data_IF_446998177597
#
_entry.id   IF_446998177597
#
_cell.length_a   1.000
_cell.length_b   1.000
_cell.length_c   1.000
_cell.angle_alpha   90.00
_cell.angle_beta   90.00
_cell.angle_gamma   90.00
#
_symmetry.space_group_name_H-M   'P 1'
#
loop_
_entity.id
_entity.type
_entity.pdbx_description
1 polymer ?
#
# COMPACT_ATOMS: atom_id res chain seq x y z
N UNK A 1 37.47 -56.40 8.95
CA UNK A 1 37.67 -56.77 10.32
C UNK A 1 36.82 -55.63 10.49
N UNK A 2 35.35 -54.89 10.10
CA UNK A 2 34.10 -55.82 10.58
C UNK A 2 34.51 -54.96 12.08
N UNK A 3 33.16 -54.75 12.50
CA UNK A 3 32.09 -54.24 13.89
C UNK A 3 31.92 -52.44 13.76
N UNK A 4 30.62 -52.88 12.91
CA UNK A 4 29.44 -52.70 14.42
C UNK A 4 28.99 -51.64 14.58
N UNK A 5 27.49 -50.66 14.40
CA UNK A 5 25.98 -50.96 14.68
C UNK A 5 25.28 -50.81 15.61
N UNK A 6 24.55 -50.33 15.50
CA UNK A 6 23.26 -49.60 16.38
C UNK A 6 22.92 -47.93 16.40
N UNK A 7 21.89 -48.07 15.43
CA UNK A 7 20.62 -47.85 16.03
C UNK A 7 20.54 -46.87 17.14
N UNK A 8 19.51 -45.85 17.00
CA UNK A 8 17.64 -45.54 16.68
C UNK A 8 17.31 -45.17 18.32
N UNK A 9 16.95 -44.47 18.19
CA UNK A 9 16.36 -43.57 19.15
C UNK A 9 15.16 -42.45 18.70
N UNK A 10 13.99 -42.52 18.57
CA UNK A 10 12.99 -41.44 18.59
C UNK A 10 12.46 -41.12 19.40
N UNK A 11 12.71 -39.77 19.98
CA UNK A 11 11.53 -38.64 20.79
C UNK A 11 11.52 -37.88 19.54
N UNK A 12 9.92 -37.15 19.32
CA UNK A 12 9.04 -37.24 20.21
C UNK A 12 8.91 -35.38 20.78
N UNK A 13 8.34 -34.82 19.67
CA UNK A 13 8.19 -33.55 20.15
C UNK A 13 6.48 -32.83 19.23
N UNK A 14 5.83 -33.47 19.64
CA UNK A 14 4.49 -33.51 19.44
C UNK A 14 3.89 -32.08 20.15
N UNK A 15 4.51 -30.84 19.72
CA UNK A 15 3.73 -29.81 20.55
C UNK A 15 2.46 -29.29 19.60
N UNK A 16 1.30 -29.55 20.01
CA UNK A 16 0.37 -28.71 19.59
C UNK A 16 -0.11 -27.33 19.93
N UNK A 17 -0.43 -26.53 19.66
CA UNK A 17 -0.28 -25.54 20.66
C UNK A 17 -1.78 -24.66 19.57
N UNK A 18 -3.17 -25.06 19.82
CA UNK A 18 -4.27 -24.82 19.00
C UNK A 18 -5.19 -23.48 19.44
N UNK A 19 -5.33 -22.92 17.98
CA UNK A 19 -6.04 -21.46 18.44
C UNK A 19 -6.47 -20.85 19.82
N UNK A 20 -6.49 -20.25 20.22
CA UNK A 20 -7.11 -19.60 21.07
C UNK A 20 -7.01 -17.99 21.20
N UNK A 21 -7.57 -17.48 20.34
CA UNK A 21 -7.63 -15.85 19.98
C UNK A 21 -8.48 -15.57 21.18
N UNK A 22 -8.14 -15.33 22.91
CA UNK A 22 -8.73 -14.69 23.27
C UNK A 22 -8.93 -13.15 22.75
N UNK A 23 -10.42 -13.25 22.50
CA UNK A 23 -11.01 -11.83 21.79
C UNK A 23 -11.64 -11.62 22.58
N UNK A 24 -11.62 -10.58 23.92
CA UNK A 24 -12.36 -9.89 25.45
C UNK A 24 -13.35 -10.02 24.96
N UNK A 25 -14.70 -10.21 25.63
CA UNK A 25 -15.47 -9.99 25.32
C UNK A 25 -16.08 -8.55 25.69
N UNK A 26 -17.31 -7.68 24.71
CA UNK A 26 -17.41 -6.96 24.75
C UNK A 26 -19.10 -7.35 24.69
N UNK A 27 -19.69 -8.11 25.65
CA UNK A 27 -21.45 -7.47 25.68
C UNK A 27 -21.53 -5.96 26.04
N UNK A 28 -22.60 -5.54 24.98
CA UNK A 28 -23.35 -4.68 25.51
C UNK A 28 -24.53 -4.61 24.66
N UNK A 29 -25.64 -4.87 25.77
CA UNK A 29 -27.30 -5.43 25.48
C UNK A 29 -27.89 -4.14 25.05
N UNK A 30 -28.75 -4.43 24.17
CA UNK A 30 -30.35 -4.53 24.27
C UNK A 30 -30.58 -2.95 24.94
N UNK A 31 -31.23 -2.17 23.78
CA UNK A 31 -32.18 -1.24 24.27
C UNK A 31 -32.99 -1.54 22.52
N UNK A 32 -34.09 -1.99 22.68
CA UNK A 32 -35.00 -1.96 21.86
C UNK A 32 -35.96 -0.44 22.12
N UNK A 33 -36.19 0.30 20.24
CA UNK A 33 -37.25 0.96 20.69
C UNK A 33 -37.54 0.64 19.47
N UNK A 34 -38.99 0.53 19.06
CA UNK A 34 -39.58 0.98 17.39
C UNK A 34 -39.66 2.08 17.33
N UNK A 35 -39.40 2.68 16.26
CA UNK A 35 -40.28 3.91 15.45
C UNK A 35 -40.41 3.25 13.84
N UNK A 36 -41.69 2.58 13.88
CA UNK A 36 -42.42 2.99 12.09
C UNK A 36 -42.39 4.38 11.45
N UNK A 37 -41.33 4.78 10.81
CA UNK A 37 -41.75 5.74 10.26
C UNK A 37 -41.69 6.00 8.42
N UNK A 38 -42.65 5.90 8.14
CA UNK A 38 -43.36 5.84 6.67
C UNK A 38 -42.27 7.17 6.59
N UNK A 39 -41.08 6.92 5.47
CA UNK A 39 -40.42 7.87 4.69
C UNK A 39 -40.77 7.79 3.38
N UNK A 40 -41.48 8.13 2.76
CA UNK A 40 -41.73 8.33 1.06
C UNK A 40 -40.70 8.16 0.21
N UNK A 41 -40.40 7.84 -0.43
CA UNK A 41 -39.02 7.27 -1.59
C UNK A 41 -39.39 8.69 -2.22
N UNK A 42 -38.14 9.27 -2.45
CA UNK A 42 -38.11 10.89 -3.25
C UNK A 42 -37.70 10.02 -4.36
N UNK A 43 -38.80 10.44 -5.59
CA UNK A 43 -38.69 10.26 -6.71
C UNK A 43 -37.60 10.50 -7.26
N UNK A 44 -37.58 9.58 -8.15
CA UNK A 44 -35.48 8.97 -8.60
C UNK A 44 -35.50 9.82 -10.04
N UNK A 45 -36.12 11.37 -10.05
CA UNK A 45 -35.92 11.65 -11.17
C UNK A 45 -35.66 13.42 -10.79
N UNK A 46 -34.68 13.58 -11.15
CA UNK A 46 -34.24 15.32 -11.09
C UNK A 46 -33.00 14.86 -9.78
N UNK A 47 -31.84 14.53 -9.88
CA UNK A 47 -30.60 14.80 -9.40
C UNK A 47 -29.76 15.28 -10.34
N UNK A 48 -29.54 16.33 -10.10
CA UNK A 48 -28.94 17.75 -10.69
C UNK A 48 -27.41 16.86 -11.34
N UNK A 49 -26.96 17.02 -12.64
CA UNK A 49 -26.07 16.19 -12.95
C UNK A 49 -24.74 16.69 -12.02
N UNK A 50 -24.40 15.95 -11.51
CA UNK A 50 -22.98 15.66 -9.67
C UNK A 50 -21.88 17.15 -10.36
N UNK A 51 -22.37 18.50 -10.01
CA UNK A 51 -21.50 19.24 -10.36
C UNK A 51 -19.81 18.86 -10.11
N UNK A 52 -18.87 18.98 -10.99
CA UNK A 52 -17.80 18.50 -10.26
C UNK A 52 -17.27 16.83 -9.78
N UNK A 53 -17.22 15.58 -10.62
CA UNK A 53 -15.99 15.19 -10.31
C UNK A 53 -14.66 16.13 -10.10
N UNK A 54 -14.11 16.81 -9.42
CA UNK A 54 -13.21 17.59 -9.29
C UNK A 54 -11.86 16.91 -9.36
N UNK A 55 -11.74 17.09 -10.93
CA UNK A 55 -10.44 16.01 -11.45
C UNK A 55 -9.11 16.87 -10.60
N UNK A 56 -8.81 16.53 -9.02
CA UNK A 56 -7.77 17.31 -8.64
C UNK A 56 -6.63 17.10 -9.28
N UNK A 57 -6.12 18.52 -9.79
CA UNK A 57 -4.96 18.72 -10.51
C UNK A 57 -3.96 17.95 -10.10
N UNK A 58 -3.38 17.46 -11.60
CA UNK A 58 -2.04 16.70 -10.77
C UNK A 58 -1.39 17.43 -10.37
N UNK A 59 -0.51 16.69 -9.24
CA UNK A 59 0.93 17.76 -8.35
C UNK A 59 1.66 18.09 -9.44
N UNK A 60 2.26 19.31 -8.61
CA UNK A 60 3.38 19.93 -9.97
C UNK A 60 4.50 18.95 -9.51
N UNK A 61 5.84 19.20 -10.15
CA UNK A 61 6.76 17.98 -9.92
C UNK A 61 7.64 18.72 -8.93
N UNK A 62 7.64 20.04 -8.38
CA UNK A 62 8.33 20.50 -7.42
C UNK A 62 7.95 20.24 -6.35
N UNK A 63 5.94 20.45 -6.45
CA UNK A 63 5.38 19.46 -4.97
C UNK A 63 5.89 18.48 -4.52
N UNK A 64 5.43 17.80 -5.65
CA UNK A 64 5.96 16.31 -5.29
C UNK A 64 7.35 15.84 -4.94
N UNK A 65 8.42 16.57 -5.25
CA UNK A 65 9.81 16.97 -4.47
C UNK A 65 9.82 17.45 -3.22
N UNK A 66 8.96 18.85 -2.62
CA UNK A 66 8.95 19.15 -1.84
C UNK A 66 8.28 18.29 -0.59
N UNK A 67 7.54 17.35 -1.38
CA UNK A 67 6.42 16.16 -0.26
C UNK A 67 7.23 14.71 -0.15
N UNK A 68 8.09 14.91 -1.24
CA UNK A 68 9.58 13.86 -0.61
C UNK A 68 10.50 14.34 0.67
N UNK A 69 11.05 15.38 -0.49
CA UNK A 69 12.09 15.63 1.10
C UNK A 69 11.47 15.79 2.41
N UNK A 70 10.21 16.87 2.53
CA UNK A 70 9.27 16.65 4.24
C UNK A 70 9.16 14.93 4.21
N UNK A 71 8.91 14.26 4.07
CA UNK A 71 8.83 12.92 4.70
C UNK A 71 10.23 11.94 5.22
N UNK A 72 11.27 12.44 4.01
CA UNK A 72 12.48 11.85 4.08
C UNK A 72 13.28 12.74 5.87
N UNK A 73 12.40 14.14 5.93
CA UNK A 73 13.21 15.08 6.94
C UNK A 73 12.43 13.82 8.56
N UNK A 74 11.24 13.61 7.92
CA UNK A 74 10.18 13.29 9.14
C UNK A 74 10.72 12.35 9.51
N UNK A 75 11.45 11.13 9.09
CA UNK A 75 12.11 9.44 9.23
C UNK A 75 13.56 10.01 9.86
N UNK A 76 14.13 11.73 9.73
CA UNK A 76 15.85 11.70 10.05
C UNK A 76 15.55 12.44 11.15
N UNK A 77 14.46 13.03 11.67
CA UNK A 77 14.21 14.05 12.81
C UNK A 77 14.74 13.30 14.24
N UNK A 78 15.11 11.90 13.78
CA UNK A 78 15.57 11.33 15.15
C UNK A 78 17.35 10.93 15.14
N UNK A 79 17.73 11.16 13.81
CA UNK A 79 19.23 11.49 13.93
C UNK A 79 19.55 12.69 13.26
N UNK A 80 20.50 13.82 14.26
CA UNK A 80 21.06 14.81 14.15
C UNK A 80 21.73 15.56 13.28
N UNK A 81 22.25 14.86 12.15
CA UNK A 81 23.33 15.04 10.97
C UNK A 81 23.10 14.84 9.78
N UNK A 82 21.65 14.16 9.68
CA UNK A 82 20.95 14.04 7.85
C UNK A 82 20.47 14.87 7.65
N UNK A 83 20.85 16.25 6.58
CA UNK A 83 20.52 17.07 5.57
C UNK A 83 19.43 16.06 4.23
N UNK A 84 18.85 16.34 3.86
CA UNK A 84 18.13 15.66 2.94
C UNK A 84 19.20 16.48 1.88
N UNK A 85 19.79 15.65 0.95
CA UNK A 85 20.59 15.99 -0.24
C UNK A 85 19.28 16.24 -1.06
N UNK A 86 19.55 16.97 -2.16
CA UNK A 86 18.57 17.42 -2.67
C UNK A 86 19.20 15.89 -4.63
N UNK A 87 20.17 15.45 -4.42
CA UNK A 87 19.75 14.82 -5.33
C UNK A 87 19.57 13.06 -5.02
N UNK A 88 19.03 13.21 -3.12
CA UNK A 88 18.88 11.91 -3.30
C UNK A 88 17.21 11.98 -3.31
N UNK A 89 16.65 12.94 -3.26
CA UNK A 89 15.20 13.30 -3.64
C UNK A 89 14.60 13.16 -5.22
N UNK A 90 15.87 13.68 -6.00
CA UNK A 90 15.78 13.58 -7.18
C UNK A 90 16.01 12.44 -7.36
N UNK A 91 16.80 11.58 -7.18
CA UNK A 91 16.78 10.03 -7.37
C UNK A 91 15.95 9.46 -6.76
N UNK A 92 15.31 9.61 -5.62
CA UNK A 92 13.95 8.94 -5.54
C UNK A 92 12.64 9.11 -6.33
N UNK A 93 12.64 10.37 -6.26
CA UNK A 93 11.84 10.93 -7.47
C UNK A 93 11.67 10.09 -8.93
N UNK A 94 12.97 9.75 -9.74
CA UNK A 94 13.46 9.23 -10.88
C UNK A 94 13.41 7.24 -10.68
N UNK A 95 13.68 6.82 -9.61
CA UNK A 95 13.57 5.63 -9.61
C UNK A 95 11.42 5.24 -9.42
N UNK A 96 11.05 6.27 -8.76
CA UNK A 96 9.12 5.87 -8.91
C UNK A 96 8.79 5.86 -9.93
N UNK A 97 9.12 6.65 -10.74
CA UNK A 97 9.17 7.29 -12.04
C UNK A 97 9.72 5.79 -13.08
N UNK A 98 10.33 5.38 -12.63
CA UNK A 98 10.85 3.87 -13.48
C UNK A 98 10.03 2.44 -13.00
N UNK A 99 9.73 2.97 -11.72
CA UNK A 99 8.69 1.50 -11.29
C UNK A 99 7.60 2.42 -12.41
N UNK A 100 7.07 2.90 -12.70
CA UNK A 100 5.90 3.42 -13.22
C UNK A 100 5.89 3.16 -14.74
N UNK A 101 7.33 3.43 -15.70
CA UNK A 101 7.14 3.24 -16.48
C UNK A 101 7.37 1.52 -16.73
N UNK A 102 7.79 1.37 -16.03
CA UNK A 102 7.60 -0.53 -15.94
C UNK A 102 6.27 -1.25 -16.16
N UNK A 103 5.34 -0.26 -15.11
CA UNK A 103 4.11 -0.87 -15.18
C UNK A 103 3.34 -0.65 -15.88
N UNK A 104 3.56 0.57 -16.72
CA UNK A 104 2.65 0.92 -18.07
C UNK A 104 3.36 -0.49 -18.96
N UNK A 105 4.19 -0.95 -18.99
CA UNK A 105 5.00 -1.97 -19.94
C UNK A 105 4.44 -3.26 -19.91
N UNK A 106 4.18 -3.57 -18.56
CA UNK A 106 3.49 -4.56 -18.17
C UNK A 106 1.86 -4.36 -17.68
N UNK A 107 1.76 -3.16 -17.52
CA UNK A 107 0.04 -3.16 -17.61
C UNK A 107 -0.04 -2.04 -18.53
N UNK A 108 -0.55 -2.27 -19.89
CA UNK A 108 -1.30 -1.16 -20.51
C UNK A 108 -2.34 -0.20 -20.45
N UNK A 109 -2.11 0.11 -18.86
CA UNK A 109 -3.92 0.64 -18.53
C UNK A 109 -3.43 2.16 -18.66
N UNK A 110 -4.17 3.03 -19.22
CA UNK A 110 -4.09 4.36 -19.16
C UNK A 110 -3.48 5.05 -17.86
N UNK A 111 -4.11 4.70 -16.40
CA UNK A 111 -3.93 4.75 -15.22
C UNK A 111 -3.08 5.08 -14.50
N UNK A 112 -1.68 4.29 -15.12
CA UNK A 112 -0.13 4.46 -14.56
C UNK A 112 0.10 6.23 -15.33
N UNK A 113 -0.58 6.44 -16.26
CA UNK A 113 0.10 7.71 -17.10
C UNK A 113 -0.56 8.63 -16.82
N UNK A 114 -1.90 8.67 -16.20
CA UNK A 114 -2.61 9.56 -16.18
C UNK A 114 -2.66 10.39 -14.58
N UNK A 115 -1.57 9.41 -13.70
CA UNK A 115 -2.18 9.60 -12.31
C UNK A 115 -0.66 9.68 -11.58
N UNK A 116 0.01 9.77 -13.07
CA UNK A 116 1.60 9.73 -12.42
C UNK A 116 2.18 10.26 -11.39
N UNK A 117 2.09 11.76 -11.02
CA UNK A 117 2.50 12.28 -9.93
C UNK A 117 1.68 12.31 -8.69
N UNK A 118 0.70 12.26 -8.57
CA UNK A 118 -0.47 11.45 -7.44
C UNK A 118 0.11 10.23 -6.97
N UNK A 119 0.25 9.14 -7.91
CA UNK A 119 0.86 7.92 -7.52
C UNK A 119 2.23 8.07 -6.50
N UNK A 120 3.21 8.80 -7.25
CA UNK A 120 4.70 9.10 -6.67
C UNK A 120 4.06 9.43 -5.54
N UNK A 121 3.38 10.72 -5.05
CA UNK A 121 3.63 11.58 -4.25
C UNK A 121 2.77 10.27 -3.23
N UNK A 122 1.72 9.98 -3.28
CA UNK A 122 0.89 9.00 -2.32
C UNK A 122 0.98 8.03 -2.15
N UNK A 123 1.79 7.00 -2.99
CA UNK A 123 0.92 5.46 -3.58
C UNK A 123 1.78 4.21 -3.16
N UNK A 124 3.15 5.17 -3.82
CA UNK A 124 4.43 4.44 -3.74
C UNK A 124 5.27 4.96 -2.57
N UNK A 125 4.41 4.00 -1.68
CA UNK A 125 5.53 5.13 0.16
C UNK A 125 5.32 3.30 0.84
N UNK A 126 6.24 3.36 1.84
CA UNK A 126 6.28 2.26 3.17
C UNK A 126 5.34 2.50 3.66
N UNK A 127 4.43 0.81 4.22
CA UNK A 127 3.58 0.77 4.65
C UNK A 127 2.93 1.44 6.69
N UNK A 128 4.07 1.52 7.13
CA UNK A 128 4.50 2.73 7.88
C UNK A 128 4.38 4.34 7.84
N UNK A 129 4.18 4.62 6.76
CA UNK A 129 4.23 5.76 6.34
C UNK A 129 5.60 5.82 5.64
N UNK A 130 5.94 7.52 5.41
CA UNK A 130 7.14 7.80 5.04
C UNK A 130 7.57 8.00 3.63
N UNK A 131 8.52 7.80 3.35
CA UNK A 131 9.38 7.64 2.13
C UNK A 131 10.18 6.69 2.17
N UNK A 132 10.41 5.68 0.82
CA UNK A 132 11.37 4.28 0.94
C UNK A 132 12.55 5.00 0.41
N UNK A 133 13.62 4.57 1.09
CA UNK A 133 15.19 4.48 0.50
C UNK A 133 15.92 4.21 -0.19
N UNK A 134 16.42 4.59 -1.01
CA UNK A 134 17.06 4.31 -2.34
C UNK A 134 16.91 2.62 -3.04
N UNK A 135 17.77 2.28 -1.66
CA UNK A 135 18.12 0.65 -1.80
C UNK A 135 16.74 0.06 -2.35
N UNK A 136 16.19 0.29 -1.32
CA UNK A 136 14.26 -0.24 -1.41
C UNK A 136 13.71 -0.26 -2.53
N UNK A 137 13.70 0.93 -3.22
CA UNK A 137 13.35 1.38 -4.41
C UNK A 137 13.69 0.78 -5.29
N UNK A 138 15.18 0.15 -5.42
CA UNK A 138 15.84 -0.25 -6.71
C UNK A 138 15.72 -1.47 -6.30
N UNK A 139 15.50 -2.40 -5.12
CA UNK A 139 15.39 -3.86 -4.76
C UNK A 139 13.54 -4.51 -5.64
N UNK A 140 12.83 -3.11 -5.27
CA UNK A 140 11.51 -2.99 -5.62
C UNK A 140 11.12 -2.80 -7.19
N UNK A 141 11.84 -2.20 -7.91
CA UNK A 141 11.86 -2.18 -9.19
C UNK A 141 13.11 -3.53 -9.69
N UNK A 142 14.16 -3.65 -9.14
CA UNK A 142 14.29 -5.21 -9.96
C UNK A 142 13.49 -6.20 -9.58
N UNK A 143 12.34 -6.28 -8.87
CA UNK A 143 11.58 -7.43 -8.75
C UNK A 143 10.41 -7.37 -9.86
N UNK A 144 10.30 -6.10 -10.35
CA UNK A 144 9.69 -5.92 -11.11
C UNK A 144 10.34 -6.22 -12.80
N UNK A 145 11.65 -6.89 -13.47
CA UNK A 145 12.83 -6.90 -14.08
C UNK A 145 13.00 -8.48 -14.27
N UNK A 146 12.54 -9.06 -12.97
CA UNK A 146 12.49 -10.38 -12.73
C UNK A 146 11.58 -11.56 -13.51
N UNK A 147 12.15 -12.70 -14.07
CA UNK A 147 11.47 -13.63 -15.43
C UNK A 147 10.13 -13.63 -15.04
N UNK A 148 9.36 -13.69 -13.59
CA UNK A 148 8.29 -13.59 -13.92
C UNK A 148 7.25 -11.90 -13.00
N UNK A 149 7.61 -11.24 -14.05
CA UNK A 149 6.94 -9.90 -12.54
C UNK A 149 6.22 -10.02 -12.52
N UNK A 150 4.70 -10.82 -12.76
CA UNK A 150 3.51 -10.36 -12.36
C UNK A 150 3.14 -11.77 -11.02
N UNK A 151 4.51 -12.32 -10.53
CA UNK A 151 4.54 -13.31 -9.50
C UNK A 151 4.99 -12.27 -8.43
N UNK A 152 5.58 -11.04 -8.47
CA UNK A 152 5.89 -10.60 -7.75
C UNK A 152 4.93 -9.55 -6.55
N UNK A 153 5.23 -10.02 -5.49
CA UNK A 153 4.41 -8.91 -4.35
C UNK A 153 4.18 -7.95 -4.51
N UNK A 154 4.89 -6.94 -4.97
CA UNK A 154 5.21 -5.58 -4.99
C UNK A 154 4.36 -5.57 -7.01
N UNK A 155 4.32 -6.07 -7.07
CA UNK A 155 3.98 -5.90 -8.58
C UNK A 155 2.08 -6.21 -8.40
N UNK A 156 1.73 -7.23 -7.75
CA UNK A 156 0.31 -7.39 -7.31
C UNK A 156 -0.32 -6.43 -6.40
N UNK A 157 0.99 -5.23 -5.45
CA UNK A 157 0.31 -4.54 -4.81
C UNK A 157 -0.20 -3.41 -5.20
N UNK A 158 0.54 -3.04 -6.54
CA UNK A 158 0.43 -2.13 -7.25
C UNK A 158 -0.59 -1.99 -8.13
N UNK A 159 -0.98 -3.75 -8.52
CA UNK A 159 -2.47 -3.95 -9.61
C UNK A 159 -3.25 -3.48 -8.76
N UNK A 160 -3.39 -4.01 -7.32
CA UNK A 160 -4.61 -3.61 -6.62
C UNK A 160 -5.22 -2.24 -5.98
N UNK A 161 -3.71 -2.07 -5.84
CA UNK A 161 -3.92 -0.33 -5.54
C UNK A 161 -4.49 0.64 -7.20
N UNK A 162 -4.42 0.27 -8.25
CA UNK A 162 -5.09 0.23 -9.84
C UNK A 162 -6.33 0.21 -9.36
N UNK A 163 -6.58 -1.15 -8.98
CA UNK A 163 -8.15 -1.61 -8.99
C UNK A 163 -8.47 -0.82 -7.90
N UNK A 164 -8.40 -0.82 -6.77
CA UNK A 164 -8.62 -0.16 -5.51
C UNK A 164 -8.71 1.75 -5.40
N UNK A 165 -8.20 2.14 -6.57
CA UNK A 165 -8.07 3.75 -6.58
C UNK A 165 -9.34 4.02 -7.10
N UNK A 166 -9.51 4.58 -5.91
CA UNK A 166 -11.18 5.89 -6.03
C UNK A 166 -10.84 6.84 -5.96
N UNK A 167 -11.11 7.88 -6.44
CA UNK A 167 -10.88 9.49 -7.10
C UNK A 167 -11.08 10.48 -5.64
N UNK A 168 -11.79 9.96 -4.48
CA UNK A 168 -12.14 10.40 -3.33
C UNK A 168 -12.08 9.99 -2.01
N UNK A 169 -11.05 8.60 -2.27
CA UNK A 169 -10.80 7.87 -0.69
C UNK A 169 -9.58 8.17 -0.19
N UNK A 170 -9.45 8.54 0.86
CA UNK A 170 -8.08 7.91 2.17
C UNK A 170 -8.17 6.49 2.01
N UNK A 171 -6.65 6.06 1.34
CA UNK A 171 -6.25 5.06 1.61
C UNK A 171 -6.71 4.72 2.95
N UNK A 172 -7.61 3.22 2.98
CA UNK A 172 -7.25 3.21 4.62
C UNK A 172 -6.60 1.14 3.62
N UNK A 173 -5.58 1.22 4.54
CA UNK A 173 -4.70 0.15 3.79
C UNK A 173 -5.65 -1.09 4.37
N UNK A 174 -4.81 -2.34 3.86
CA UNK A 174 -5.61 -3.38 3.58
C UNK A 174 -6.24 -3.86 5.41
N UNK A 175 -8.02 -4.16 4.69
CA UNK A 175 -8.45 -4.59 6.31
C UNK A 175 -8.02 -6.09 6.01
N UNK A 176 -7.29 -6.93 7.44
CA UNK A 176 -6.94 -8.31 7.73
C UNK A 176 -8.09 -9.07 7.30
N UNK A 177 -7.99 -10.15 6.92
CA UNK A 177 -8.81 -11.47 7.05
C UNK A 177 -8.76 -12.19 7.74
#
# INVERSE_FOLDING_TARGET
MDRGGGMSGSEGNMGGGSGGSGWTSFDLGVLAEENDEEVTQPNLQNAPPNPFEAVLPEPDVDDVKGLIKNRLTIYRLGNRNSAVDDWEIDRIFSLKNEILDRMIELDHSPFWNTHRNRLIRDFIQPPQGGEYRIPVLEAKLGSLFGENPASSCFYKQLIRLRDSFHIDAPFRGPRGN
#
